data_IF_076893999232
#
_entry.id   IF_076893999232
#
_cell.length_a   1.000
_cell.length_b   1.000
_cell.length_c   1.000
_cell.angle_alpha   90.00
_cell.angle_beta   90.00
_cell.angle_gamma   90.00
#
_symmetry.space_group_name_H-M   'P 1'
#
loop_
_entity.id
_entity.type
_entity.pdbx_description
1 polymer ?
#
# COMPACT_ATOMS: atom_id res chain seq x y z
N UNK A 1 0.40 -35.45 43.10
CA UNK A 1 1.17 -35.81 42.25
C UNK A 1 1.92 -35.18 40.90
N UNK A 2 3.34 -35.55 41.14
CA UNK A 2 4.55 -35.89 40.36
C UNK A 2 4.69 -34.82 39.16
N UNK A 3 5.58 -33.59 39.26
CA UNK A 3 6.35 -33.04 38.68
C UNK A 3 6.93 -34.24 37.62
N UNK A 4 6.99 -33.17 36.31
CA UNK A 4 7.88 -33.62 35.03
C UNK A 4 8.57 -32.87 34.38
N UNK A 5 9.59 -32.41 34.86
CA UNK A 5 10.50 -31.45 33.89
C UNK A 5 10.83 -31.98 32.83
N UNK A 6 11.23 -32.09 31.65
CA UNK A 6 11.95 -32.48 30.91
C UNK A 6 13.09 -31.05 29.80
N UNK A 7 14.25 -31.44 30.31
CA UNK A 7 15.28 -30.47 30.37
C UNK A 7 16.24 -31.30 29.44
N UNK A 8 16.83 -30.36 28.48
CA UNK A 8 17.86 -30.25 28.07
C UNK A 8 17.79 -30.97 26.11
N UNK A 9 18.22 -30.11 25.19
CA UNK A 9 19.79 -30.76 25.06
C UNK A 9 20.54 -29.52 24.10
N UNK A 10 21.48 -28.45 24.65
CA UNK A 10 21.98 -27.63 23.37
C UNK A 10 22.74 -28.70 22.39
N UNK A 11 22.64 -28.00 21.57
CA UNK A 11 24.11 -29.04 20.45
C UNK A 11 24.73 -27.48 19.95
N UNK A 12 25.75 -27.49 20.09
CA UNK A 12 26.91 -26.21 19.62
C UNK A 12 27.51 -26.90 18.33
N UNK A 13 27.78 -26.54 17.19
CA UNK A 13 28.58 -26.97 16.08
C UNK A 13 29.02 -25.40 15.70
N UNK A 14 29.78 -24.69 15.65
CA UNK A 14 31.19 -25.18 15.21
C UNK A 14 31.82 -25.01 13.81
N UNK A 15 32.16 -24.14 12.99
CA UNK A 15 33.20 -24.28 11.48
C UNK A 15 32.50 -23.50 10.68
N UNK A 16 33.17 -22.98 10.03
CA UNK A 16 32.77 -22.65 8.49
C UNK A 16 33.44 -21.36 8.05
N UNK A 17 34.72 -20.57 8.38
CA UNK A 17 34.96 -19.89 8.05
C UNK A 17 35.16 -19.99 6.36
N UNK A 18 34.93 -19.59 5.52
CA UNK A 18 35.09 -19.81 3.77
C UNK A 18 35.06 -18.35 3.20
N UNK A 19 35.50 -17.35 3.24
CA UNK A 19 36.77 -17.07 2.47
C UNK A 19 36.02 -16.47 0.79
N UNK A 20 36.33 -15.20 1.34
CA UNK A 20 36.41 -14.20 -0.39
C UNK A 20 36.57 -15.04 -2.08
N UNK A 21 35.73 -14.60 -2.85
CA UNK A 21 36.14 -14.32 -3.58
C UNK A 21 35.17 -13.04 -4.39
N UNK A 22 35.96 -11.98 -4.15
CA UNK A 22 35.78 -10.80 -5.21
C UNK A 22 35.53 -10.89 -6.60
N UNK A 23 35.20 -11.15 -8.00
CA UNK A 23 35.45 -11.34 -9.04
C UNK A 23 34.84 -9.68 -9.77
N UNK A 24 35.85 -8.67 -9.33
CA UNK A 24 35.63 -7.25 -10.08
C UNK A 24 36.05 -7.55 -11.72
N UNK A 25 34.72 -7.54 -12.51
CA UNK A 25 34.83 -7.19 -14.23
C UNK A 25 34.52 -6.09 -14.43
N UNK A 26 35.67 -5.03 -14.67
CA UNK A 26 36.08 -3.85 -14.97
C UNK A 26 36.43 -3.38 -16.49
N UNK A 27 35.45 -3.73 -17.77
CA UNK A 27 36.14 -2.90 -18.48
C UNK A 27 35.08 -2.34 -19.64
N UNK A 28 35.05 -0.47 -19.41
CA UNK A 28 35.14 -0.29 -20.86
C UNK A 28 34.28 -0.22 -21.56
N UNK A 29 33.78 1.39 -22.04
CA UNK A 29 34.38 2.23 -22.37
C UNK A 29 33.50 3.61 -22.72
N UNK A 30 34.19 4.66 -22.22
CA UNK A 30 33.73 6.14 -23.02
C UNK A 30 33.37 6.34 -24.45
N UNK A 31 32.23 6.99 -24.51
CA UNK A 31 31.76 7.29 -25.54
C UNK A 31 31.04 8.99 -25.54
N UNK A 32 31.79 10.69 -25.19
CA UNK A 32 30.47 11.75 -25.30
C UNK A 32 30.19 11.63 -26.96
N UNK A 33 29.15 12.42 -26.68
CA UNK A 33 28.40 13.23 -27.34
C UNK A 33 27.38 14.12 -27.00
N UNK A 34 28.63 15.20 -26.72
CA UNK A 34 27.81 16.39 -26.76
C UNK A 34 27.50 16.65 -28.41
N UNK A 35 26.31 17.24 -28.23
CA UNK A 35 25.49 18.60 -29.25
C UNK A 35 24.81 18.63 -28.80
N UNK A 36 25.28 20.02 -28.46
CA UNK A 36 24.65 21.80 -28.25
C UNK A 36 23.38 21.93 -28.75
N UNK A 37 22.46 22.40 -28.29
CA UNK A 37 21.67 23.20 -28.03
C UNK A 37 21.43 24.40 -29.49
N UNK A 38 20.25 25.89 -29.34
CA UNK A 38 19.45 25.48 -28.74
C UNK A 38 18.16 25.95 -30.25
N UNK A 39 16.45 25.96 -29.54
CA UNK A 39 15.58 26.63 -29.81
C UNK A 39 14.42 27.25 -29.06
N UNK A 40 14.72 28.88 -28.51
CA UNK A 40 13.58 29.36 -27.91
C UNK A 40 12.74 29.90 -29.03
N UNK A 41 11.66 29.07 -29.06
CA UNK A 41 9.90 29.94 -29.76
C UNK A 41 9.09 30.15 -28.74
N UNK A 42 9.22 31.19 -28.54
CA UNK A 42 7.67 32.33 -27.70
C UNK A 42 6.66 31.51 -28.06
N UNK A 43 5.23 31.63 -27.34
CA UNK A 43 4.13 31.91 -27.81
C UNK A 43 3.36 31.81 -25.96
N UNK A 44 3.22 32.78 -25.53
CA UNK A 44 2.25 33.11 -24.60
C UNK A 44 1.04 33.77 -25.21
N UNK A 45 0.13 32.92 -24.97
CA UNK A 45 -1.25 33.46 -25.13
C UNK A 45 -1.87 33.69 -23.96
N UNK A 46 -2.04 34.25 -23.43
CA UNK A 46 -3.29 35.11 -22.13
C UNK A 46 -4.46 34.54 -22.52
N UNK A 47 -5.44 33.66 -21.73
CA UNK A 47 -6.38 34.73 -21.55
C UNK A 47 -6.53 35.20 -20.72
N UNK A 48 -6.90 37.04 -20.65
CA UNK A 48 -7.77 37.36 -20.27
C UNK A 48 -9.09 36.84 -19.32
N UNK A 49 -9.85 37.51 -18.46
CA UNK A 49 -10.75 38.25 -18.34
C UNK A 49 -10.85 39.57 -17.82
N UNK A 50 -10.74 40.45 -18.41
CA UNK A 50 -11.81 41.47 -17.57
C UNK A 50 -12.38 41.25 -16.78
N UNK A 51 -13.29 41.83 -15.31
CA UNK A 51 -13.93 42.85 -14.74
C UNK A 51 -14.99 42.73 -14.89
N UNK A 52 -15.63 42.03 -13.80
CA UNK A 52 -16.80 43.03 -13.46
C UNK A 52 -17.63 42.80 -11.84
N UNK A 53 -17.48 43.97 -11.51
CA UNK A 53 -17.76 43.81 -10.12
C UNK A 53 -19.42 43.59 -9.95
N UNK A 54 -18.97 43.40 -8.35
CA UNK A 54 -20.48 44.16 -7.44
C UNK A 54 -22.13 43.32 -7.66
N UNK A 55 -22.53 42.54 -6.93
CA UNK A 55 -23.50 42.57 -6.41
C UNK A 55 -23.92 42.41 -4.93
N UNK A 56 -23.48 43.57 -3.54
CA UNK A 56 -23.49 43.22 -2.18
C UNK A 56 -25.01 43.41 -2.09
N UNK A 57 -25.89 42.35 -1.81
CA UNK A 57 -27.42 42.46 -1.48
C UNK A 57 -27.81 42.12 -0.44
N UNK A 58 -27.16 43.18 0.86
CA UNK A 58 -27.81 43.28 1.73
C UNK A 58 -29.53 43.33 1.97
N UNK A 59 -30.11 42.23 2.71
CA UNK A 59 -31.35 41.95 2.91
C UNK A 59 -32.04 41.13 3.99
N UNK A 60 -32.30 42.33 5.26
CA UNK A 60 -32.54 41.07 6.22
C UNK A 60 -33.90 41.03 6.91
N UNK A 61 -33.38 40.01 7.60
CA UNK A 61 -34.88 39.54 8.49
C UNK A 61 -36.70 39.01 8.03
N UNK A 62 -36.23 38.04 8.05
CA UNK A 62 -37.95 37.35 8.78
C UNK A 62 -37.37 36.40 9.67
N UNK A 63 -38.24 36.35 10.83
CA UNK A 63 -38.43 35.19 12.19
C UNK A 63 -39.50 33.84 11.11
N UNK A 64 -39.24 33.49 11.75
CA UNK A 64 -40.27 31.95 11.65
C UNK A 64 -39.50 31.06 12.00
N UNK A 65 -40.44 30.97 13.23
CA UNK A 65 -40.52 29.39 13.84
C UNK A 65 -40.86 28.18 13.22
N UNK A 66 -40.00 27.05 12.86
CA UNK A 66 -40.44 25.73 12.37
C UNK A 66 -39.78 24.94 12.84
N UNK A 67 -40.13 24.65 13.82
CA UNK A 67 -39.46 22.92 14.24
C UNK A 67 -40.03 22.15 13.73
N UNK A 68 -38.51 21.51 12.89
CA UNK A 68 -38.82 19.80 12.40
C UNK A 68 -38.62 18.83 13.77
N UNK A 69 -39.86 18.24 13.67
CA UNK A 69 -39.32 17.25 14.54
C UNK A 69 -38.71 16.62 13.95
N UNK A 70 -37.68 15.62 15.32
CA UNK A 70 -37.10 14.33 14.94
C UNK A 70 -38.24 13.12 14.49
N UNK A 71 -38.10 12.29 13.25
CA UNK A 71 -38.68 11.09 13.11
C UNK A 71 -37.91 10.44 14.15
N UNK A 72 -38.31 10.30 15.40
CA UNK A 72 -38.55 9.18 15.82
C UNK A 72 -38.71 8.13 15.10
N UNK A 73 -37.31 7.21 14.13
CA UNK A 73 -37.94 6.02 13.44
C UNK A 73 -37.71 4.51 14.29
N UNK A 74 -38.97 3.67 14.27
CA UNK A 74 -39.08 2.79 15.15
C UNK A 74 -37.59 1.35 15.18
N UNK A 75 -37.42 1.18 16.52
CA UNK A 75 -36.53 -0.05 16.24
C UNK A 75 -36.93 -0.88 15.82
N UNK A 76 -36.37 -0.97 14.20
CA UNK A 76 -36.42 -2.49 13.72
C UNK A 76 -34.74 -3.23 13.96
N UNK A 77 -35.57 -3.97 14.94
CA UNK A 77 -34.47 -5.02 15.02
C UNK A 77 -34.55 -6.11 13.76
N UNK A 78 -33.89 -5.59 12.78
CA UNK A 78 -33.37 -6.57 11.82
C UNK A 78 -32.02 -7.48 12.52
N UNK A 79 -32.34 -8.69 13.14
CA UNK A 79 -31.78 -9.35 13.99
C UNK A 79 -31.00 -10.27 12.60
N UNK A 80 -30.75 -9.85 11.74
CA UNK A 80 -29.37 -10.50 10.82
C UNK A 80 -28.36 -10.30 11.31
N UNK A 81 -27.86 -11.48 11.69
CA UNK A 81 -26.08 -11.57 11.59
C UNK A 81 -25.61 -10.74 10.79
N UNK A 82 -24.91 -9.99 11.07
CA UNK A 82 -24.06 -9.20 10.14
C UNK A 82 -22.59 -10.12 9.69
N UNK A 83 -22.75 -10.65 8.62
CA UNK A 83 -21.88 -11.38 7.92
C UNK A 83 -20.28 -10.60 8.69
N UNK A 84 -19.45 -11.25 9.40
CA UNK A 84 -18.42 -10.33 10.06
C UNK A 84 -17.66 -10.74 9.07
N UNK A 85 -17.56 -9.68 8.27
CA UNK A 85 -16.51 -9.58 7.37
C UNK A 85 -15.01 -9.37 7.81
N UNK A 86 -14.06 -9.93 7.42
CA UNK A 86 -12.08 -10.06 7.92
C UNK A 86 -11.92 -8.81 7.03
N UNK A 87 -11.47 -7.86 7.51
CA UNK A 87 -10.77 -6.36 6.63
C UNK A 87 -9.12 -6.81 6.69
N UNK A 88 -8.79 -7.14 5.53
CA UNK A 88 -7.66 -6.72 5.07
C UNK A 88 -6.76 -5.06 4.96
N UNK A 89 -6.19 -4.66 5.30
CA UNK A 89 -5.85 -3.40 4.67
C UNK A 89 -4.01 -3.98 4.41
N UNK A 90 -3.88 -2.92 3.20
CA UNK A 90 -1.85 -3.29 2.98
C UNK A 90 -1.75 -1.86 2.50
N UNK A 91 -0.65 -1.82 3.45
CA UNK A 91 -0.26 -0.20 3.17
C UNK A 91 1.65 -0.58 2.41
N UNK A 92 1.26 0.71 1.72
CA UNK A 92 3.17 0.61 0.63
C UNK A 92 3.38 2.13 0.91
N UNK A 93 4.79 2.06 1.35
CA UNK A 93 4.99 3.58 1.62
C UNK A 93 6.72 3.53 0.92
N UNK A 94 6.99 4.62 0.94
CA UNK A 94 8.64 4.26 0.11
C UNK A 94 9.10 6.12 -0.06
N UNK A 95 10.15 6.27 -0.63
CA UNK A 95 11.15 7.69 -0.34
C UNK A 95 10.74 8.13 -1.81
N UNK A 96 10.13 7.56 -3.20
CA UNK A 96 10.01 8.08 -3.89
C UNK A 96 8.42 8.15 -4.45
N UNK A 97 8.07 8.64 -5.78
CA UNK A 97 6.35 9.15 -5.89
C UNK A 97 5.61 8.17 -5.88
N UNK A 98 6.35 6.67 -6.56
CA UNK A 98 5.23 5.44 -7.12
C UNK A 98 6.41 4.28 -7.06
N UNK A 99 5.81 3.15 -7.16
CA UNK A 99 6.46 1.76 -7.10
C UNK A 99 5.53 0.75 -8.38
N UNK A 100 5.77 -0.21 -8.78
CA UNK A 100 4.90 -1.45 -9.21
C UNK A 100 4.47 -2.16 -8.11
N UNK A 101 3.72 -2.47 -8.17
CA UNK A 101 2.86 -3.27 -6.64
C UNK A 101 2.01 -4.54 -7.50
N UNK A 102 2.25 -5.47 -7.00
CA UNK A 102 1.44 -6.58 -7.37
C UNK A 102 0.81 -6.94 -5.59
N UNK A 103 -0.12 -7.04 -5.69
CA UNK A 103 -1.45 -7.67 -4.49
C UNK A 103 -2.10 -8.75 -5.17
N UNK A 104 -1.48 -9.96 -4.37
CA UNK A 104 -2.30 -11.25 -4.63
C UNK A 104 -3.34 -11.90 -3.45
N UNK A 105 -4.68 -11.82 -3.45
CA UNK A 105 -5.53 -12.80 -2.44
C UNK A 105 -6.16 -13.95 -3.08
N UNK A 106 -5.07 -14.67 -2.40
CA UNK A 106 -6.17 -16.13 -2.56
C UNK A 106 -7.11 -16.95 -1.95
N UNK A 107 -8.15 -17.47 -1.66
CA UNK A 107 -9.32 -17.32 -0.83
C UNK A 107 -9.35 -18.75 -0.91
N UNK A 108 -10.17 -19.58 0.53
CA UNK A 108 -10.05 -20.98 0.70
C UNK A 108 -11.06 -21.38 -0.01
N UNK A 109 -11.69 -21.33 -1.41
CA UNK A 109 -12.53 -21.54 -2.31
C UNK A 109 -11.29 -21.46 -3.25
N UNK A 110 -10.44 -20.86 -3.79
CA UNK A 110 -9.23 -21.46 -4.73
C UNK A 110 -9.30 -19.78 -5.53
N UNK A 111 -10.38 -18.70 -5.37
CA UNK A 111 -10.50 -17.77 -6.14
C UNK A 111 -8.98 -16.82 -5.87
N UNK A 112 -8.40 -16.29 -6.87
CA UNK A 112 -7.74 -15.21 -6.97
C UNK A 112 -8.04 -13.96 -7.23
N UNK A 113 -7.65 -12.78 -6.59
CA UNK A 113 -8.25 -11.68 -6.54
C UNK A 113 -6.90 -10.47 -6.98
N UNK A 114 -6.26 -9.84 -7.89
CA UNK A 114 -5.35 -8.91 -8.25
C UNK A 114 -4.27 -10.12 -8.98
N UNK A 115 -3.44 -9.65 -8.99
CA UNK A 115 -2.11 -10.71 -9.09
C UNK A 115 -1.82 -9.87 -10.44
N UNK A 116 -1.90 -8.93 -10.46
CA UNK A 116 -0.81 -8.37 -11.51
C UNK A 116 0.23 -7.27 -11.06
N UNK A 117 1.33 -7.00 -11.71
CA UNK A 117 1.84 -5.82 -11.38
C UNK A 117 1.35 -4.17 -12.05
N UNK A 118 1.03 -3.69 -10.98
CA UNK A 118 0.52 -2.09 -11.46
C UNK A 118 1.33 -1.10 -10.96
N UNK A 119 1.07 0.12 -11.73
CA UNK A 119 2.06 1.47 -11.00
C UNK A 119 1.04 1.86 -10.20
N UNK A 120 1.28 2.30 -8.90
CA UNK A 120 0.73 3.19 -7.66
C UNK A 120 1.66 4.07 -7.42
N UNK A 121 0.58 5.54 -7.25
CA UNK A 121 1.48 6.58 -6.56
C UNK A 121 1.97 6.10 -4.79
N UNK A 122 2.69 6.34 -4.40
CA UNK A 122 2.92 6.02 -3.12
C UNK A 122 2.72 7.63 -2.00
N UNK A 123 2.48 7.17 -1.01
CA UNK A 123 1.85 5.91 -0.44
C UNK A 123 0.69 5.67 -0.75
N UNK A 124 0.66 4.22 -1.00
CA UNK A 124 -0.55 3.39 -1.21
C UNK A 124 -1.15 2.76 -0.39
N UNK A 125 -2.47 2.60 0.04
CA UNK A 125 -3.40 1.48 0.71
C UNK A 125 -4.76 0.85 -0.22
N UNK A 126 -4.66 0.11 0.36
CA UNK A 126 -5.83 -0.87 -0.42
C UNK A 126 -6.27 -1.64 0.56
N UNK A 127 -7.46 -1.52 0.79
CA UNK A 127 -8.77 -2.33 1.44
C UNK A 127 -9.47 -3.75 1.00
N UNK A 128 -9.51 -4.87 1.60
CA UNK A 128 -9.98 -5.65 0.40
C UNK A 128 -10.91 -6.13 1.89
N UNK A 129 -11.99 -6.47 1.80
CA UNK A 129 -12.73 -6.89 2.84
C UNK A 129 -13.22 -8.16 2.22
N UNK A 130 -13.12 -9.50 2.88
CA UNK A 130 -13.19 -11.17 2.99
C UNK A 130 -14.88 -11.25 3.40
N UNK A 131 -15.53 -12.25 3.18
CA UNK A 131 -16.76 -12.39 3.65
C UNK A 131 -16.36 -13.51 4.63
N UNK A 132 -17.13 -13.55 5.94
CA UNK A 132 -16.08 -14.90 7.03
C UNK A 132 -16.26 -16.16 6.52
N UNK A 133 -16.90 -16.24 5.63
CA UNK A 133 -17.63 -17.90 4.59
C UNK A 133 -16.20 -17.80 4.32
N UNK A 134 -15.33 -16.87 3.62
CA UNK A 134 -14.34 -16.80 1.91
C UNK A 134 -12.98 -16.14 2.93
N UNK A 135 -12.60 -17.09 4.15
CA UNK A 135 -10.49 -16.73 4.39
C UNK A 135 -10.50 -16.94 3.11
N UNK A 136 -9.20 -16.92 4.04
CA UNK A 136 -8.05 -16.55 2.74
C UNK A 136 -6.84 -17.71 2.65
N UNK A 137 -6.42 -18.09 2.25
CA UNK A 137 -5.07 -18.94 2.18
C UNK A 137 -4.00 -18.13 2.23
N UNK A 138 -3.90 -17.25 0.93
CA UNK A 138 -2.62 -16.67 1.22
C UNK A 138 -2.81 -14.92 0.65
N UNK A 139 -2.22 -14.41 1.26
CA UNK A 139 -2.05 -12.35 0.77
C UNK A 139 -0.50 -12.89 0.40
N UNK A 140 -0.25 -12.23 -0.50
CA UNK A 140 0.77 -11.44 -1.37
C UNK A 140 1.07 -10.72 -1.74
N UNK A 141 2.12 -9.63 -1.26
CA UNK A 141 1.84 -8.24 -1.96
C UNK A 141 3.47 -7.99 -1.99
N UNK A 142 4.00 -7.40 -3.39
CA UNK A 142 5.30 -7.17 -3.70
C UNK A 142 5.56 -5.69 -4.25
N UNK A 143 6.04 -5.02 -3.58
CA UNK A 143 6.77 -3.71 -3.94
C UNK A 143 8.02 -3.78 -4.47
N UNK A 144 7.99 -2.74 -5.76
CA UNK A 144 9.35 -2.42 -6.25
C UNK A 144 9.43 -0.98 -6.87
N UNK A 145 10.50 -0.57 -7.30
CA UNK A 145 10.48 0.55 -8.23
C UNK A 145 10.66 0.24 -9.33
N UNK A 146 10.34 1.24 -10.38
CA UNK A 146 10.64 1.19 -11.67
C UNK A 146 12.14 1.50 -12.26
N UNK A 147 12.19 0.42 -13.28
CA UNK A 147 13.74 0.95 -13.80
C UNK A 147 14.67 0.73 -13.19
N UNK A 148 14.46 -0.53 -12.09
CA UNK A 148 15.50 -0.76 -11.01
C UNK A 148 16.40 0.56 -9.99
N UNK A 149 15.21 1.43 -10.23
CA UNK A 149 15.65 2.42 -8.81
C UNK A 149 16.08 1.80 -7.86
N UNK A 150 16.08 2.48 -6.61
CA UNK A 150 16.77 2.21 -5.22
C UNK A 150 16.15 2.94 -4.63
N UNK A 151 16.15 2.76 -2.66
CA UNK A 151 15.22 3.67 -2.38
C UNK A 151 14.81 3.03 -0.58
N UNK A 152 14.22 3.52 0.59
CA UNK A 152 13.43 2.72 0.84
C UNK A 152 12.14 2.42 0.50
N UNK A 153 11.46 1.51 0.74
CA UNK A 153 10.27 0.75 0.28
C UNK A 153 9.91 -0.28 1.34
N UNK A 154 8.40 0.27 2.11
CA UNK A 154 7.70 -0.77 3.05
C UNK A 154 6.51 -1.44 2.91
N UNK A 155 6.52 -2.11 2.98
CA UNK A 155 5.17 -2.86 2.71
C UNK A 155 5.05 -3.49 4.29
N UNK A 156 3.25 -3.57 4.74
CA UNK A 156 2.52 -4.18 5.43
C UNK A 156 1.13 -4.67 5.42
N UNK A 157 0.88 -5.93 5.89
CA UNK A 157 -0.59 -6.95 5.47
C UNK A 157 -1.03 -5.94 7.09
N UNK A 158 -2.10 -5.45 7.26
CA UNK A 158 -3.05 -5.74 8.19
C UNK A 158 -4.36 -6.29 8.18
N UNK A 159 -4.49 -7.65 8.96
CA UNK A 159 -5.89 -8.14 9.14
C UNK A 159 -6.58 -8.14 10.38
N UNK A 160 -7.55 -7.53 10.20
CA UNK A 160 -9.07 -6.92 11.71
C UNK A 160 -7.63 -6.14 12.35
N UNK A 161 -6.86 -5.30 12.05
CA UNK A 161 -6.40 -4.14 12.95
C UNK A 161 -4.94 -4.64 13.51
N UNK A 162 -4.63 -5.76 13.35
CA UNK A 162 -3.44 -6.36 13.62
C UNK A 162 -2.51 -6.47 12.37
N UNK A 163 -1.21 -6.39 12.59
CA UNK A 163 -0.36 -6.49 11.73
C UNK A 163 0.22 -7.75 11.57
N UNK A 164 -0.03 -8.22 10.38
CA UNK A 164 -0.50 -10.00 10.08
C UNK A 164 1.14 -9.76 9.50
N UNK A 165 1.50 -8.90 8.68
CA UNK A 165 3.06 -9.19 7.76
C UNK A 165 3.20 -7.98 7.59
N UNK A 166 4.95 -7.50 7.94
CA UNK A 166 5.71 -6.22 7.44
C UNK A 166 7.02 -6.95 6.88
N UNK A 167 7.38 -6.11 5.33
CA UNK A 167 8.79 -6.35 5.41
C UNK A 167 9.40 -4.52 4.27
N UNK A 168 10.89 -4.73 4.47
CA UNK A 168 11.53 -3.32 4.12
C UNK A 168 12.53 -3.66 2.84
N UNK A 169 12.39 -2.96 2.05
CA UNK A 169 13.87 -3.13 1.32
C UNK A 169 14.78 -1.15 1.40
N UNK A 170 15.82 -1.33 1.33
CA UNK A 170 17.00 -0.29 0.68
C UNK A 170 17.25 -0.36 -0.93
N UNK A 171 17.09 -1.83 -1.06
CA UNK A 171 18.23 -2.55 -2.85
C UNK A 171 17.13 -2.20 -4.06
N UNK A 172 17.81 -3.01 -4.73
CA UNK A 172 16.83 -3.56 -5.83
C UNK A 172 15.88 -4.53 -5.72
N UNK A 173 16.29 -5.09 -4.82
CA UNK A 173 15.22 -6.20 -4.26
C UNK A 173 13.60 -5.75 -4.19
N UNK A 174 12.05 -6.46 -4.12
CA UNK A 174 11.27 -5.91 -3.48
C UNK A 174 11.10 -5.72 -2.30
N UNK A 175 10.27 -4.97 -1.68
CA UNK A 175 9.54 -5.46 -0.57
C UNK A 175 8.43 -6.51 -0.80
N UNK A 176 8.47 -7.66 0.00
CA UNK A 176 7.74 -8.67 -0.17
C UNK A 176 6.69 -8.91 1.12
N UNK A 177 5.79 -8.85 1.40
CA UNK A 177 4.84 -9.32 2.47
C UNK A 177 3.89 -10.44 1.93
N UNK A 178 3.79 -11.54 3.10
CA UNK A 178 3.19 -12.64 2.80
C UNK A 178 2.76 -13.21 4.17
N UNK A 179 1.02 -13.53 3.88
CA UNK A 179 0.66 -14.09 5.06
C UNK A 179 0.02 -15.25 4.17
N UNK A 180 -0.09 -16.90 5.38
CA UNK A 180 -0.23 -17.70 5.22
C UNK A 180 -1.24 -18.18 6.17
N UNK A 181 -2.68 -18.26 5.59
CA UNK A 181 -3.23 -19.11 6.86
C UNK A 181 -3.34 -20.76 6.79
N UNK A 182 -3.21 -21.54 8.23
CA UNK A 182 -3.04 -22.59 8.17
C UNK A 182 -4.01 -23.50 8.42
#
# INVERSE_FOLDING_TARGET
MDFRKNVLSKLVAAGGIAALSLSLVACGSSGPQEQSVPTPTVAQTEPQPEVSEEDTNLGAESEGDVNPQAPESEEGEQDGQAATERQVVINISGAKSSALVKTLVITNDGKEQGGKMITQSLPFTQEVALATDNSFTKILVIAKYKDGQTGTLDCSIEIDGEVAATDSTTSHRPAECLVIEK
#
